data_IF_274072909100
#
_entry.id   IF_274072909100
#
_cell.length_a   1.000
_cell.length_b   1.000
_cell.length_c   1.000
_cell.angle_alpha   90.00
_cell.angle_beta   90.00
_cell.angle_gamma   90.00
#
_symmetry.space_group_name_H-M   'P 1'
#
loop_
_entity.id
_entity.type
_entity.pdbx_description
1 polymer ?
#
# COMPACT_ATOMS: atom_id res chain seq x y z
N UNK A 1 -6.58 5.63 -10.01
CA UNK A 1 -5.02 4.82 -10.42
C UNK A 1 -4.38 5.19 -11.73
N UNK A 2 -2.60 5.18 -11.41
CA UNK A 2 -1.93 5.15 -12.77
C UNK A 2 -1.17 4.34 -12.98
N UNK A 3 -0.07 3.98 -14.02
CA UNK A 3 0.72 2.80 -14.24
C UNK A 3 2.14 2.82 -13.41
N UNK A 4 2.19 1.92 -12.75
CA UNK A 4 3.44 1.96 -12.12
C UNK A 4 3.94 1.03 -12.16
N UNK A 5 5.34 0.65 -12.64
CA UNK A 5 6.20 -0.60 -12.07
C UNK A 5 6.73 -0.89 -10.43
N UNK A 6 6.41 -1.66 -10.02
CA UNK A 6 6.48 -2.04 -8.38
C UNK A 6 8.36 -1.73 -8.31
N UNK A 7 9.29 -1.79 -9.30
CA UNK A 7 10.47 -1.35 -8.84
C UNK A 7 10.57 0.31 -8.89
N UNK A 8 10.07 0.78 -9.55
CA UNK A 8 10.01 2.13 -9.29
C UNK A 8 9.95 3.00 -7.95
N UNK A 9 8.74 2.20 -7.83
CA UNK A 9 7.97 2.45 -6.75
C UNK A 9 8.61 2.20 -5.41
N UNK A 10 9.55 1.07 -5.60
CA UNK A 10 10.64 0.42 -4.20
C UNK A 10 11.33 1.13 -4.03
N UNK A 11 11.49 1.73 -5.02
CA UNK A 11 12.84 2.99 -4.49
C UNK A 11 13.07 4.29 -4.02
N UNK A 12 11.64 4.78 -4.27
CA UNK A 12 11.06 5.84 -2.97
C UNK A 12 10.26 5.41 -1.73
N UNK A 13 10.84 4.39 -1.40
CA UNK A 13 10.00 3.44 -0.33
C UNK A 13 11.21 3.55 0.89
N UNK A 14 10.87 3.20 1.93
CA UNK A 14 11.75 2.83 3.16
C UNK A 14 12.72 1.95 3.44
N UNK A 15 12.06 0.90 2.72
CA UNK A 15 12.77 -0.42 2.10
C UNK A 15 14.14 -0.82 1.04
N UNK A 16 13.91 0.77 0.01
CA UNK A 16 15.58 0.60 -0.09
C UNK A 16 16.50 1.39 0.17
N UNK A 17 16.80 -0.02 1.29
CA UNK A 17 18.33 0.15 2.28
C UNK A 17 19.15 -0.93 1.33
N UNK A 18 20.55 -0.50 2.10
CA UNK A 18 21.72 -1.46 1.49
C UNK A 18 21.66 -2.93 2.25
N UNK A 19 21.59 -3.75 0.97
CA UNK A 19 21.24 -5.06 1.20
C UNK A 19 19.31 -5.77 1.18
N UNK A 20 18.99 -4.81 0.71
CA UNK A 20 17.22 -5.22 0.98
C UNK A 20 16.77 -5.12 -0.58
N UNK A 21 16.98 -6.04 -1.43
CA UNK A 21 16.37 -5.97 -2.87
C UNK A 21 15.07 -6.63 -2.96
N UNK A 22 14.77 -7.09 -3.89
CA UNK A 22 13.42 -8.00 -4.05
C UNK A 22 13.22 -9.11 -3.56
N UNK A 23 14.57 -9.97 -3.83
CA UNK A 23 14.85 -10.95 -3.20
C UNK A 23 14.80 -10.99 -2.02
N UNK A 24 15.06 -9.89 -0.94
CA UNK A 24 14.87 -10.12 0.37
C UNK A 24 13.44 -10.79 0.69
N UNK A 25 12.67 -10.05 0.28
CA UNK A 25 11.26 -10.72 0.46
C UNK A 25 10.66 -11.58 -0.36
N UNK A 26 11.16 -11.77 -1.96
CA UNK A 26 10.46 -12.52 -2.52
C UNK A 26 11.67 -13.87 -2.67
N UNK A 27 10.90 -14.99 -3.13
CA UNK A 27 11.81 -16.12 -3.74
C UNK A 27 11.48 -16.13 -4.80
N UNK A 28 12.47 -15.97 -5.94
CA UNK A 28 12.55 -15.49 -7.44
C UNK A 28 12.34 -16.93 -8.27
N UNK A 29 12.62 -17.88 -7.69
CA UNK A 29 11.28 -19.20 -8.53
C UNK A 29 10.18 -19.24 -8.24
N UNK A 30 9.66 -18.49 -6.83
CA UNK A 30 8.08 -18.79 -7.00
C UNK A 30 7.08 -17.84 -7.22
N UNK A 31 5.75 -18.22 -7.24
CA UNK A 31 4.88 -17.24 -7.71
C UNK A 31 4.37 -16.61 -6.30
N UNK A 32 3.89 -15.07 -6.26
CA UNK A 32 3.69 -14.97 -5.14
C UNK A 32 1.64 -14.63 -5.58
N UNK A 33 1.64 -14.78 -6.82
CA UNK A 33 0.29 -15.65 -6.94
C UNK A 33 -0.71 -17.21 -6.79
N UNK A 34 0.76 -17.98 -7.18
CA UNK A 34 0.21 -19.22 -7.22
C UNK A 34 1.15 -19.96 -6.39
N UNK A 35 1.15 -18.96 -5.40
CA UNK A 35 2.06 -19.46 -4.04
C UNK A 35 1.70 -20.95 -3.29
N UNK A 36 0.55 -21.20 -3.87
CA UNK A 36 -0.10 -22.75 -2.94
C UNK A 36 0.39 -23.99 -4.56
N UNK A 37 0.47 -23.37 -5.64
CA UNK A 37 0.49 -24.31 -7.06
C UNK A 37 2.48 -24.03 -7.11
N UNK A 38 3.19 -23.31 -6.48
CA UNK A 38 4.47 -23.28 -6.43
C UNK A 38 5.91 -24.43 -5.64
N UNK A 39 6.65 -24.51 -5.81
CA UNK A 39 7.37 -24.98 -5.25
C UNK A 39 8.77 -24.17 -4.74
N UNK A 40 8.29 -23.44 -3.16
CA UNK A 40 8.65 -22.26 -2.85
C UNK A 40 8.00 -21.55 -2.06
N UNK A 41 8.21 -20.42 -1.77
CA UNK A 41 7.18 -19.18 -1.03
C UNK A 41 7.40 -18.07 -1.60
N UNK A 42 6.26 -17.86 -2.60
CA UNK A 42 6.65 -16.30 -3.44
C UNK A 42 6.90 -15.23 -2.47
N UNK A 43 6.49 -15.53 -1.23
CA UNK A 43 6.87 -14.43 -0.20
C UNK A 43 7.54 -14.68 0.76
N UNK A 44 8.57 -14.99 1.37
CA UNK A 44 9.70 -15.92 2.10
C UNK A 44 9.48 -14.85 3.48
N UNK A 45 9.44 -13.83 3.91
CA UNK A 45 9.78 -13.02 4.77
C UNK A 45 8.55 -12.33 5.21
N UNK A 46 8.07 -12.31 6.33
CA UNK A 46 6.68 -11.91 6.50
C UNK A 46 6.63 -10.45 6.95
N UNK A 47 5.93 -9.18 7.26
CA UNK A 47 6.43 -7.67 7.60
C UNK A 47 7.23 -8.38 9.77
N UNK A 48 6.33 -9.21 10.18
CA UNK A 48 6.58 -9.45 11.56
C UNK A 48 7.81 -9.79 11.89
N UNK A 49 8.49 -10.18 10.91
CA UNK A 49 9.57 -11.03 11.25
C UNK A 49 10.86 -10.16 11.24
N UNK A 50 10.51 -9.04 10.96
CA UNK A 50 11.58 -7.17 11.32
C UNK A 50 10.82 -6.47 12.14
N UNK A 51 9.60 -6.06 11.80
CA UNK A 51 8.97 -5.87 12.47
C UNK A 51 8.05 -6.01 13.74
N UNK A 52 8.69 -6.16 14.35
CA UNK A 52 8.43 -7.23 16.00
C UNK A 52 7.52 -6.28 16.89
N UNK A 53 7.57 -4.64 16.97
CA UNK A 53 7.33 -4.03 17.79
C UNK A 53 6.28 -3.34 17.19
N UNK A 54 5.57 -3.74 15.87
CA UNK A 54 4.17 -3.09 15.47
C UNK A 54 3.15 -3.29 16.30
N UNK A 55 2.77 -2.71 17.68
CA UNK A 55 1.53 -3.45 18.31
C UNK A 55 0.21 -2.68 18.83
N UNK A 56 0.14 -1.62 17.46
CA UNK A 56 -0.94 -0.72 17.47
C UNK A 56 -2.24 -0.97 16.25
N UNK A 57 -3.52 -0.94 17.06
CA UNK A 57 -4.68 -1.32 16.62
C UNK A 57 -5.10 -2.47 15.24
N UNK A 58 -4.55 -3.45 15.22
CA UNK A 58 -4.43 -4.09 13.09
C UNK A 58 -6.29 -3.93 13.39
N UNK A 59 -7.61 -4.13 11.98
CA UNK A 59 -8.94 -4.24 11.97
C UNK A 59 -9.17 -5.78 12.22
N UNK A 60 -8.48 -5.74 13.41
CA UNK A 60 -8.55 -7.80 14.49
C UNK A 60 -7.58 -8.28 13.19
N UNK A 61 -8.22 -9.74 13.43
CA UNK A 61 -7.98 -10.86 11.90
C UNK A 61 -8.44 -10.21 11.13
N UNK A 62 -8.92 -9.04 10.52
CA UNK A 62 -9.74 -8.73 9.10
C UNK A 62 -8.84 -8.36 8.38
N UNK A 63 -7.76 -7.83 8.35
CA UNK A 63 -6.45 -7.29 7.27
C UNK A 63 -5.12 -7.70 8.39
N UNK A 64 -4.26 -7.54 7.07
CA UNK A 64 -2.71 -8.16 7.27
C UNK A 64 -2.09 -6.63 7.15
N UNK A 65 -0.47 -6.78 7.35
CA UNK A 65 0.00 -6.01 7.32
C UNK A 65 -0.30 -5.17 5.52
N UNK A 66 0.12 -5.93 4.66
CA UNK A 66 0.09 -5.64 3.17
C UNK A 66 -1.07 -5.00 2.46
N UNK A 67 -2.61 -5.35 3.35
CA UNK A 67 -3.87 -4.47 2.82
C UNK A 67 -3.70 -3.30 3.13
N UNK A 68 -2.80 -2.38 3.74
CA UNK A 68 -2.77 -1.51 4.31
C UNK A 68 -1.91 -0.54 3.76
N UNK A 69 -0.80 -1.39 3.58
CA UNK A 69 0.92 -0.69 3.93
C UNK A 69 1.32 -1.66 2.12
N UNK A 70 0.52 -2.02 1.50
CA UNK A 70 0.67 -2.48 0.14
C UNK A 70 -0.43 -2.41 -0.42
N UNK A 71 -1.46 -1.61 -0.47
CA UNK A 71 -2.70 -1.98 -1.26
C UNK A 71 -2.42 -1.77 -2.82
N UNK A 72 -3.63 -2.63 -3.34
CA UNK A 72 -3.60 -2.53 -5.36
C UNK A 72 -3.55 -1.21 -5.42
N UNK A 73 -2.38 -0.32 -5.30
CA UNK A 73 -3.03 1.30 -5.62
C UNK A 73 -2.24 1.31 -7.23
N UNK A 74 -1.89 -0.11 -7.98
CA UNK A 74 -0.76 0.65 -9.19
C UNK A 74 -1.47 -0.52 -10.13
N UNK A 75 -1.34 -0.18 -10.89
CA UNK A 75 -2.04 -0.60 -12.50
C UNK A 75 -1.15 -1.17 -13.63
N UNK A 76 -0.86 -2.28 -13.64
CA UNK A 76 -0.22 -3.08 -14.46
C UNK A 76 -0.95 -3.12 -16.07
N UNK A 77 -2.25 -3.86 -16.01
CA UNK A 77 -3.60 -4.50 -16.61
C UNK A 77 -4.27 -3.15 -16.44
N UNK A 78 -5.32 -3.80 -15.43
CA UNK A 78 -6.33 -3.28 -15.10
C UNK A 78 -6.54 -2.63 -13.97
N UNK A 79 -7.55 -1.45 -13.85
CA UNK A 79 -7.91 -0.59 -13.08
C UNK A 79 -9.59 -1.32 -12.79
N UNK A 80 -9.78 -2.15 -11.44
CA UNK A 80 -11.09 -2.03 -10.96
C UNK A 80 -11.97 -0.78 -10.43
N UNK A 81 -11.42 -0.51 -10.15
CA UNK A 81 -12.02 0.74 -9.60
C UNK A 81 -11.19 2.40 -9.47
N UNK A 82 -11.63 3.40 -8.80
CA UNK A 82 -10.87 4.55 -9.02
C UNK A 82 -9.75 4.16 -8.15
N UNK A 83 -9.58 3.11 -7.00
CA UNK A 83 -9.19 3.08 -5.46
C UNK A 83 -8.20 1.93 -5.60
N UNK A 84 -8.32 0.83 -6.72
CA UNK A 84 -8.07 -0.33 -6.65
C UNK A 84 -7.61 -0.89 -8.50
N UNK A 85 -6.19 -1.29 -8.63
CA UNK A 85 -5.60 -1.60 -9.56
C UNK A 85 -5.49 -2.96 -9.33
N UNK A 86 -5.04 -3.71 -10.04
CA UNK A 86 -4.16 -5.06 -10.63
C UNK A 86 -3.06 -5.46 -9.29
N UNK A 87 -1.82 -4.64 -9.02
CA UNK A 87 -0.90 -4.33 -8.42
C UNK A 87 -0.54 -4.00 -7.25
N UNK A 88 -0.02 -4.84 -6.17
CA UNK A 88 0.22 -4.06 -5.11
C UNK A 88 1.03 -3.16 -5.00
N UNK A 89 1.46 -1.84 -4.06
CA UNK A 89 2.67 -0.91 -4.19
C UNK A 89 3.42 -1.19 -3.38
N UNK A 90 4.63 -0.71 -3.44
CA UNK A 90 5.90 -0.97 -2.80
C UNK A 90 6.46 0.46 -2.70
N UNK A 91 5.39 1.28 -2.10
CA UNK A 91 5.79 2.37 -0.61
C UNK A 91 5.52 1.83 0.32
N UNK A 92 5.30 1.64 0.89
CA UNK A 92 4.97 1.05 2.20
C UNK A 92 4.32 2.18 3.53
N UNK A 93 4.96 3.43 3.29
CA UNK A 93 4.43 4.60 4.04
C UNK A 93 3.08 4.67 3.89
N UNK A 94 2.31 5.52 5.08
CA UNK A 94 1.38 5.88 4.76
C UNK A 94 1.37 7.56 5.36
N UNK A 95 0.52 8.06 4.34
CA UNK A 95 0.25 9.76 4.85
C UNK A 95 -1.19 9.28 5.29
N UNK A 96 -1.17 9.81 6.45
CA UNK A 96 -2.29 10.10 7.38
C UNK A 96 -3.05 11.16 6.74
N UNK A 97 -2.65 12.15 6.33
CA UNK A 97 -3.51 13.63 6.23
C UNK A 97 -5.05 13.01 5.38
N UNK A 98 -5.51 14.24 5.07
CA UNK A 98 -7.31 13.91 4.87
C UNK A 98 -7.06 13.87 3.49
N UNK A 99 -6.35 13.84 2.67
CA UNK A 99 -6.07 14.11 1.20
C UNK A 99 -6.52 12.75 -0.05
N UNK A 100 -6.35 13.34 -1.07
CA UNK A 100 -6.57 12.28 -2.41
C UNK A 100 -5.28 11.80 -2.83
N UNK A 101 -5.38 10.49 -3.98
CA UNK A 101 -3.95 10.13 -4.25
C UNK A 101 -3.22 11.57 -4.91
N UNK A 102 -4.12 12.10 -6.12
CA UNK A 102 -3.92 13.51 -7.27
C UNK A 102 -3.42 14.41 -5.97
N UNK A 103 -3.56 14.26 -5.08
CA UNK A 103 -2.35 15.94 -4.22
C UNK A 103 -1.89 15.55 -3.08
N UNK A 104 -1.67 13.94 -2.64
CA UNK A 104 -1.26 12.99 -1.50
C UNK A 104 -0.64 12.15 -2.02
N UNK A 105 -0.24 11.23 -3.15
CA UNK A 105 0.20 10.69 -3.26
C UNK A 105 1.18 10.52 -4.86
N UNK A 106 0.58 11.44 -5.68
CA UNK A 106 1.49 11.64 -6.75
C UNK A 106 1.49 13.44 -7.15
N UNK A 107 2.56 13.37 -8.04
CA UNK A 107 2.68 15.28 -8.55
C UNK A 107 1.97 15.22 -9.12
N UNK A 108 1.35 16.85 -9.31
CA UNK A 108 0.84 17.10 -10.46
C UNK A 108 0.89 16.66 -11.56
N UNK A 109 -0.05 16.06 -12.51
CA UNK A 109 -0.28 15.16 -13.82
C UNK A 109 0.08 13.70 -13.90
N UNK A 110 0.20 13.12 -12.33
CA UNK A 110 0.33 11.79 -12.27
C UNK A 110 1.24 10.85 -12.66
N UNK A 111 2.61 11.71 -13.40
CA UNK A 111 3.52 10.99 -13.64
C UNK A 111 4.67 9.99 -12.62
N UNK A 112 4.77 10.66 -11.51
CA UNK A 112 5.49 10.33 -10.31
C UNK A 112 5.22 9.99 -9.16
N UNK A 113 5.52 9.47 -8.33
CA UNK A 113 5.09 9.61 -6.99
C UNK A 113 5.57 10.98 -6.06
N UNK A 114 4.83 11.73 -5.36
CA UNK A 114 5.16 12.77 -4.67
C UNK A 114 6.10 12.27 -3.25
N UNK A 115 7.21 13.07 -3.42
CA UNK A 115 8.11 12.40 -1.97
C UNK A 115 7.87 13.39 -1.05
N UNK A 116 8.40 13.00 0.25
CA UNK A 116 8.36 13.95 1.59
C UNK A 116 10.22 14.89 1.66
N UNK A 117 10.35 15.13 2.36
CA UNK A 117 11.60 16.15 2.61
C UNK A 117 12.98 14.83 2.56
N UNK A 118 12.81 13.67 2.54
CA UNK A 118 13.52 12.83 2.93
C UNK A 118 13.61 11.99 1.63
N UNK A 119 13.11 11.80 0.36
CA UNK A 119 12.84 11.37 -1.12
C UNK A 119 11.70 10.59 -0.97
N UNK A 120 11.14 10.39 0.23
CA UNK A 120 9.94 8.92 0.50
C UNK A 120 8.28 8.86 -0.31
N UNK A 121 8.33 8.34 -0.59
CA UNK A 121 6.67 8.50 -1.10
C UNK A 121 5.87 7.40 0.05
N UNK A 122 4.78 8.59 -0.30
CA UNK A 122 3.55 7.91 0.78
C UNK A 122 2.35 7.43 0.04
N UNK A 123 1.29 6.48 0.56
CA UNK A 123 0.03 6.00 0.17
C UNK A 123 -0.83 6.50 0.88
N UNK A 124 -1.80 7.00 0.11
CA UNK A 124 -2.96 7.86 0.87
C UNK A 124 -4.04 7.22 1.18
N UNK A 125 -4.88 7.34 1.77
CA UNK A 125 -5.94 6.91 2.50
C UNK A 125 -7.20 6.31 1.72
N UNK A 126 -7.21 7.18 0.70
CA UNK A 126 -8.23 6.56 -0.50
C UNK A 126 -7.92 5.23 -1.17
N UNK A 127 -6.26 4.99 -1.53
CA UNK A 127 -6.04 3.48 -1.89
C UNK A 127 -5.96 2.64 -0.58
N UNK A 128 -5.45 3.11 0.60
CA UNK A 128 -5.03 2.38 1.63
C UNK A 128 -6.09 1.66 2.33
N UNK A 129 -7.65 2.45 2.39
CA UNK A 129 -8.82 2.27 3.07
C UNK A 129 -10.07 2.14 1.69
N UNK A 130 -10.16 2.62 0.56
CA UNK A 130 -11.36 2.32 -0.43
C UNK A 130 -11.03 1.10 -0.77
N UNK A 131 -9.81 0.20 -0.82
CA UNK A 131 -9.94 -1.23 -1.45
C UNK A 131 -11.04 -1.89 -0.67
N UNK A 132 -11.55 -1.52 0.64
CA UNK A 132 -12.40 -2.37 1.14
C UNK A 132 -13.44 -1.20 1.45
N UNK A 133 -13.36 -0.04 2.00
CA UNK A 133 -14.31 0.98 2.39
C UNK A 133 -15.08 1.40 0.91
N UNK A 134 -16.21 2.67 0.98
CA UNK A 134 -16.32 2.77 -0.17
C UNK A 134 -16.28 4.55 0.74
N UNK A 135 -16.16 5.50 -0.74
CA UNK A 135 -16.57 6.71 -0.40
C UNK A 135 -17.54 7.25 -0.42
N UNK A 136 -17.83 8.44 -0.77
CA UNK A 136 -19.14 9.44 -0.23
C UNK A 136 -20.23 8.88 -1.47
N UNK A 137 -19.44 8.42 -2.85
CA UNK A 137 -20.50 8.16 -4.13
C UNK A 137 -20.69 6.46 -4.17
N UNK A 138 -19.94 5.88 -2.79
CA UNK A 138 -20.26 4.34 -2.73
C UNK A 138 -19.41 3.50 -3.88
N UNK A 139 -18.30 4.35 -4.00
CA UNK A 139 -16.88 3.47 -5.30
C UNK A 139 -15.99 3.14 -3.98
N UNK A 140 -15.13 1.86 -4.23
CA UNK A 140 -14.24 1.32 -3.41
C UNK A 140 -14.72 -0.31 -3.30
N UNK A 141 -14.63 -0.45 -2.27
CA UNK A 141 -14.94 -2.45 -1.56
C UNK A 141 -16.17 -2.37 -1.36
N UNK A 142 -16.84 -3.19 -0.27
CA UNK A 142 -17.96 -3.30 0.03
C UNK A 142 -18.26 -3.12 1.46
N UNK A 143 -17.38 -2.79 1.99
CA UNK A 143 -17.48 -2.12 3.82
C UNK A 143 -18.37 -0.92 3.74
N UNK A 144 -18.36 0.02 5.07
CA UNK A 144 -18.94 0.99 5.40
C UNK A 144 -18.32 2.13 4.77
N UNK A 145 -19.42 3.31 4.14
CA UNK A 145 -18.78 4.17 3.41
C UNK A 145 -17.85 5.17 4.57
N UNK A 146 -16.87 5.97 3.96
CA UNK A 146 -16.28 6.41 5.21
C UNK A 146 -15.65 7.98 4.31
N UNK A 147 -16.05 9.52 4.83
CA UNK A 147 -15.04 10.09 4.10
C UNK A 147 -13.46 10.15 4.61
N UNK A 148 -12.56 10.69 3.84
CA UNK A 148 -11.48 11.19 4.22
C UNK A 148 -10.87 11.42 5.15
N UNK A 149 -11.75 12.45 6.18
CA UNK A 149 -11.42 12.91 7.36
C UNK A 149 -11.48 12.04 8.75
N UNK A 150 -12.77 11.01 8.24
CA UNK A 150 -12.89 10.04 8.84
C UNK A 150 -11.71 8.89 8.95
N UNK A 151 -11.51 8.54 7.51
CA UNK A 151 -9.94 7.79 7.86
C UNK A 151 -8.58 8.24 8.15
N UNK A 152 -8.68 9.65 8.28
CA UNK A 152 -7.58 10.33 8.69
C UNK A 152 -7.46 10.61 10.47
N UNK A 153 -8.35 10.80 10.91
CA UNK A 153 -8.68 10.79 12.54
C UNK A 153 -8.32 9.14 13.14
N UNK A 154 -8.91 8.17 12.29
CA UNK A 154 -8.59 7.01 12.53
C UNK A 154 -7.36 6.70 12.11
N UNK A 155 -6.57 6.53 11.13
CA UNK A 155 -5.22 6.37 11.03
C UNK A 155 -4.17 7.16 11.57
N UNK A 156 -4.10 8.36 12.03
CA UNK A 156 -3.59 9.65 13.14
C UNK A 156 -3.19 8.61 14.38
N UNK A 157 -4.15 8.22 14.46
CA UNK A 157 -4.35 7.42 16.50
C UNK A 157 -3.44 5.89 16.10
N UNK A 158 -3.09 5.56 14.96
CA UNK A 158 -2.22 4.31 14.60
C UNK A 158 -0.92 4.40 14.69
N UNK A 159 -0.35 5.54 13.94
CA UNK A 159 0.89 5.98 13.62
C UNK A 159 1.11 7.65 14.11
N UNK A 160 0.75 7.77 15.27
CA UNK A 160 1.62 8.33 15.97
C UNK A 160 2.43 7.55 17.54
N UNK A 161 3.60 7.93 17.63
CA UNK A 161 4.39 6.83 18.60
C UNK A 161 3.63 6.84 19.67
#
# INVERSE_FOLDING_TARGET
>A
IRHHEQYDEWLHSPHNTPGTGCDACHDPHSSVKYDDDATGFGTKLDCEDCHTEITYIKHGTNADCVDCHMPKASKSAVAVNDYQGDLRTHLWLINTDAVGKDTGMFEPGGGYVAEDLLGLGRVTLDFACYGCHQDGNGVGGSASVKTLAELSAYATGMHTP
#
